data_IF_480419133524
#
_entry.id   IF_480419133524
#
_cell.length_a   1.000
_cell.length_b   1.000
_cell.length_c   1.000
_cell.angle_alpha   90.00
_cell.angle_beta   90.00
_cell.angle_gamma   90.00
#
_symmetry.space_group_name_H-M   'P 1'
#
loop_
_entity.id
_entity.type
_entity.pdbx_description
1 polymer ?
#
# COMPACT_ATOMS: atom_id res chain seq x y z
N UNK A 1 -7.18 23.53 35.91
CA UNK A 1 -6.41 23.05 35.91
C UNK A 1 -4.87 23.57 36.40
N UNK A 2 -4.42 24.67 36.95
CA UNK A 2 -3.42 24.19 37.49
C UNK A 2 -1.76 23.46 37.53
N UNK A 3 -1.16 24.26 37.06
CA UNK A 3 0.66 23.54 36.91
C UNK A 3 0.84 22.56 37.75
N UNK A 4 1.68 21.25 37.47
CA UNK A 4 1.95 20.00 38.28
C UNK A 4 3.53 20.18 37.52
N UNK A 5 4.23 19.29 38.29
CA UNK A 5 5.95 19.75 37.95
C UNK A 5 6.47 18.60 37.66
N UNK A 6 5.97 17.77 36.85
CA UNK A 6 6.94 16.89 36.29
C UNK A 6 6.53 17.10 34.98
N UNK A 7 7.77 17.64 33.72
CA UNK A 7 7.20 17.88 32.20
C UNK A 7 6.86 16.54 31.61
N UNK A 8 5.31 16.49 31.55
CA UNK A 8 4.74 15.64 30.84
C UNK A 8 4.06 16.26 29.57
N UNK A 9 4.77 16.72 28.16
CA UNK A 9 3.88 17.05 27.12
C UNK A 9 2.71 16.00 26.65
N UNK A 10 1.50 17.05 26.97
CA UNK A 10 0.27 16.29 26.94
C UNK A 10 0.28 16.98 25.41
N UNK A 11 0.43 15.27 24.69
CA UNK A 11 -0.19 15.39 23.06
C UNK A 11 -1.57 14.81 23.34
N UNK A 12 -2.23 15.54 23.05
CA UNK A 12 -4.17 15.56 22.69
C UNK A 12 -3.94 14.90 21.24
N UNK A 13 -3.40 13.73 21.30
CA UNK A 13 -4.33 12.71 19.80
C UNK A 13 -4.81 11.98 20.21
N UNK A 14 -6.03 12.23 19.55
CA UNK A 14 -7.14 11.59 19.88
C UNK A 14 -7.04 10.19 19.09
N UNK A 15 -6.16 9.61 18.18
CA UNK A 15 -5.80 8.65 17.44
C UNK A 15 -4.35 8.81 17.33
N UNK A 16 -3.09 7.53 17.19
CA UNK A 16 -2.17 7.57 16.74
C UNK A 16 -2.35 6.57 15.34
N UNK A 17 -2.16 7.08 14.42
CA UNK A 17 -2.71 6.25 13.35
C UNK A 17 -1.09 5.74 12.90
N UNK A 18 -1.26 4.43 13.15
CA UNK A 18 0.74 4.07 12.22
C UNK A 18 0.09 3.51 11.41
N UNK A 19 0.73 4.08 10.19
CA UNK A 19 1.00 3.60 8.94
C UNK A 19 1.92 2.68 8.43
N UNK A 20 1.69 1.46 8.85
CA UNK A 20 2.29 0.16 8.75
C UNK A 20 2.64 -0.35 7.25
N UNK A 21 2.99 0.08 6.33
CA UNK A 21 3.25 -0.85 5.36
C UNK A 21 3.65 -1.58 5.07
N UNK A 22 2.89 -2.88 5.22
CA UNK A 22 3.75 -3.73 4.87
C UNK A 22 4.49 -5.09 5.80
N UNK A 23 4.41 -5.89 6.41
CA UNK A 23 4.89 -6.91 5.99
C UNK A 23 4.21 -8.18 6.92
N UNK A 24 3.46 -7.78 7.62
CA UNK A 24 2.99 -8.80 8.77
C UNK A 24 2.03 -9.79 7.85
N UNK A 25 1.35 -9.58 7.39
CA UNK A 25 -0.12 -10.80 6.73
C UNK A 25 0.33 -11.12 4.91
N UNK A 26 1.31 -10.73 4.29
CA UNK A 26 1.24 -11.87 3.03
C UNK A 26 1.59 -13.09 3.22
N UNK A 27 1.90 -13.78 4.46
CA UNK A 27 2.00 -15.07 4.65
C UNK A 27 1.75 -15.45 6.26
N UNK A 28 1.15 -15.33 6.16
CA UNK A 28 1.25 -15.31 8.44
C UNK A 28 2.27 -15.23 9.24
N UNK A 29 3.16 -13.94 8.78
CA UNK A 29 3.98 -13.83 9.68
C UNK A 29 5.68 -13.84 9.03
N UNK A 30 5.64 -14.94 8.03
CA UNK A 30 7.05 -15.53 7.39
C UNK A 30 7.68 -14.46 6.72
N UNK A 31 6.55 -12.94 6.53
CA UNK A 31 7.64 -11.85 5.53
C UNK A 31 8.25 -11.25 6.55
N UNK A 32 8.28 -11.25 7.94
CA UNK A 32 9.07 -10.53 8.41
C UNK A 32 10.43 -9.88 8.29
N UNK A 33 11.11 -11.29 8.18
CA UNK A 33 12.88 -11.14 8.24
C UNK A 33 13.30 -11.23 6.66
N UNK A 34 12.05 -10.76 5.76
CA UNK A 34 12.51 -11.51 3.80
C UNK A 34 13.37 -9.74 3.69
N UNK A 35 13.26 -8.61 4.59
CA UNK A 35 14.12 -7.66 4.04
C UNK A 35 14.40 -6.60 5.27
N UNK A 36 14.92 -5.35 5.52
CA UNK A 36 15.62 -4.77 6.06
C UNK A 36 14.00 -3.37 6.58
N UNK A 37 13.24 -3.34 5.51
CA UNK A 37 12.29 -2.49 5.15
C UNK A 37 10.73 -3.74 5.98
N UNK A 38 10.55 -4.78 5.78
CA UNK A 38 10.28 -5.63 5.84
C UNK A 38 9.82 -5.50 7.81
N UNK A 39 10.74 -5.94 7.99
CA UNK A 39 11.59 -6.25 9.01
C UNK A 39 11.17 -4.87 9.89
N UNK A 40 11.80 -3.55 9.99
CA UNK A 40 11.00 -2.84 10.76
C UNK A 40 9.79 -2.35 10.42
N UNK A 41 9.35 -2.45 9.36
CA UNK A 41 7.80 -2.33 9.81
C UNK A 41 6.58 -3.09 10.62
N UNK A 42 7.18 -4.35 10.31
CA UNK A 42 6.79 -5.35 11.36
C UNK A 42 6.53 -4.99 12.61
N UNK A 43 8.02 -4.61 13.08
CA UNK A 43 8.80 -4.37 14.06
C UNK A 43 7.80 -2.79 14.72
N UNK A 44 7.29 -2.05 13.99
CA UNK A 44 6.64 -0.82 14.06
C UNK A 44 5.42 -1.06 14.31
N UNK A 45 4.75 -1.86 13.73
CA UNK A 45 3.08 -2.23 14.08
C UNK A 45 3.10 -3.22 15.07
N UNK A 46 4.32 -3.63 15.71
CA UNK A 46 4.39 -4.09 17.55
C UNK A 46 4.56 -2.96 18.05
N UNK A 47 5.41 -2.12 18.06
CA UNK A 47 5.47 -0.99 18.54
C UNK A 47 4.41 -0.18 19.29
N UNK A 48 3.24 -0.03 18.58
CA UNK A 48 2.46 0.75 17.90
C UNK A 48 1.07 0.12 19.44
N UNK A 49 1.63 -1.48 18.58
CA UNK A 49 0.36 -2.29 20.00
C UNK A 49 1.19 -2.28 20.84
N UNK A 50 2.37 -2.52 21.57
CA UNK A 50 3.00 -2.08 22.90
C UNK A 50 2.65 -1.04 23.35
N UNK A 51 2.31 -0.16 22.89
CA UNK A 51 2.32 1.21 23.44
C UNK A 51 1.03 1.31 23.78
N UNK A 52 -0.39 0.96 22.77
CA UNK A 52 -1.59 0.71 23.48
C UNK A 52 -1.47 -0.12 24.71
N UNK A 53 -0.95 -1.59 24.33
CA UNK A 53 -0.98 -1.87 25.70
C UNK A 53 -0.49 -1.36 27.00
N UNK A 54 0.25 -0.90 27.22
CA UNK A 54 1.14 -0.45 28.19
C UNK A 54 0.68 1.69 28.79
N UNK A 55 -0.10 2.08 27.97
CA UNK A 55 -0.67 3.39 28.31
C UNK A 55 -1.84 3.59 27.84
N UNK A 56 -2.89 2.40 27.17
CA UNK A 56 -4.14 2.64 26.85
C UNK A 56 -4.72 3.26 25.80
N UNK A 57 -3.51 3.84 24.81
CA UNK A 57 -3.56 4.62 23.94
C UNK A 57 -4.17 4.04 22.80
N UNK A 58 -5.67 4.83 22.45
CA UNK A 58 -6.42 4.07 21.04
C UNK A 58 -5.54 4.53 19.97
N UNK A 59 -5.13 2.97 19.01
CA UNK A 59 -4.49 3.10 17.51
C UNK A 59 -5.35 2.41 16.67
N UNK A 60 -4.70 3.03 15.31
CA UNK A 60 -5.08 1.85 14.56
C UNK A 60 -3.88 2.07 13.37
N UNK A 61 -3.79 0.45 12.89
CA UNK A 61 -3.32 0.47 11.97
C UNK A 61 -3.42 -0.25 10.67
N UNK A 62 -2.94 0.24 9.58
CA UNK A 62 -3.56 0.29 7.96
C UNK A 62 -2.35 -0.56 6.90
N UNK A 63 -2.97 -0.74 6.38
CA UNK A 63 -1.99 -1.66 5.20
C UNK A 63 -2.34 -1.67 3.95
N UNK A 64 -1.54 -0.85 2.58
CA UNK A 64 -2.19 -0.67 1.52
C UNK A 64 -0.92 -1.16 0.73
N UNK A 65 -0.89 -1.38 -0.27
CA UNK A 65 0.46 -1.63 -1.35
C UNK A 65 0.23 -1.13 -2.80
N UNK A 66 0.46 -0.80 -3.73
CA UNK A 66 1.01 -0.65 -5.28
C UNK A 66 -0.03 0.49 -5.53
N UNK A 67 0.16 1.61 -4.66
CA UNK A 67 -0.42 2.13 -4.96
C UNK A 67 -0.52 3.49 -6.06
N UNK A 68 -0.87 3.90 -6.71
CA UNK A 68 -0.95 4.30 -8.58
C UNK A 68 -1.79 5.58 -7.94
N UNK A 69 -1.51 6.64 -9.24
CA UNK A 69 -2.00 7.85 -9.84
C UNK A 69 -1.04 8.96 -9.65
N UNK A 70 -2.07 10.49 -9.81
CA UNK A 70 -1.12 11.64 -10.21
C UNK A 70 0.00 11.99 -8.96
N UNK A 71 1.02 12.31 -9.18
CA UNK A 71 1.92 12.79 -8.37
C UNK A 71 2.54 11.54 -8.11
N UNK A 72 2.99 10.59 -8.76
CA UNK A 72 4.21 9.45 -8.29
C UNK A 72 5.47 9.84 -9.17
N UNK A 73 6.07 9.29 -8.24
CA UNK A 73 7.47 9.50 -8.10
C UNK A 73 7.92 8.48 -9.73
N UNK A 74 8.44 9.24 -10.60
CA UNK A 74 9.18 8.75 -11.64
C UNK A 74 11.17 8.21 -11.19
N UNK A 75 11.69 7.34 -12.27
CA UNK A 75 12.84 7.11 -11.97
C UNK A 75 13.03 5.56 -11.67
N UNK A 76 14.01 5.57 -11.01
CA UNK A 76 14.48 3.62 -10.74
C UNK A 76 13.96 3.27 -9.89
N UNK A 77 13.45 4.19 -9.13
CA UNK A 77 12.39 3.15 -7.84
C UNK A 77 10.60 4.00 -8.22
N UNK A 78 10.60 4.33 -9.04
CA UNK A 78 9.19 4.51 -9.54
C UNK A 78 8.24 2.93 -9.63
N UNK A 79 7.16 3.20 -9.39
CA UNK A 79 6.00 2.27 -9.25
C UNK A 79 6.66 1.89 -10.81
N UNK A 80 5.69 0.18 -10.80
CA UNK A 80 5.67 -0.40 -12.34
C UNK A 80 4.90 0.72 -12.83
N UNK A 81 3.56 1.31 -12.28
CA UNK A 81 3.05 1.77 -13.35
C UNK A 81 3.24 3.52 -13.90
N UNK A 82 3.97 3.88 -13.34
CA UNK A 82 4.47 5.26 -13.30
C UNK A 82 5.55 4.97 -13.96
N UNK A 83 6.31 3.66 -14.20
CA UNK A 83 7.02 3.14 -15.15
C UNK A 83 6.43 2.99 -16.66
N UNK A 84 5.99 2.49 -16.23
CA UNK A 84 4.62 1.86 -17.76
C UNK A 84 4.05 3.14 -18.54
N UNK A 85 3.58 4.20 -17.50
CA UNK A 85 3.55 5.27 -17.98
C UNK A 85 4.41 6.35 -18.56
N UNK A 86 5.46 6.46 -18.42
CA UNK A 86 6.33 6.86 -18.51
C UNK A 86 6.82 6.60 -20.18
N UNK A 87 7.21 4.95 -20.60
CA UNK A 87 7.58 4.21 -21.55
C UNK A 87 6.83 4.41 -22.55
N UNK A 88 5.38 4.17 -22.36
CA UNK A 88 4.43 4.71 -23.58
C UNK A 88 4.23 5.88 -23.65
N UNK A 89 4.82 7.05 -22.77
CA UNK A 89 4.85 8.43 -23.52
C UNK A 89 6.18 8.51 -24.29
N UNK A 90 7.12 7.80 -24.16
CA UNK A 90 8.05 8.13 -24.49
C UNK A 90 8.37 6.93 -26.26
N UNK A 91 7.10 6.33 -26.42
CA UNK A 91 7.03 5.27 -27.42
C UNK A 91 7.93 4.35 -27.27
N UNK A 92 8.55 3.55 -25.74
CA UNK A 92 9.51 2.77 -25.62
C UNK A 92 8.87 1.28 -25.27
N UNK A 93 9.63 0.68 -25.32
CA UNK A 93 9.00 -1.07 -24.86
C UNK A 93 8.89 -0.79 -23.02
N UNK A 94 7.56 -1.63 -22.54
CA UNK A 94 7.30 -1.77 -21.22
C UNK A 94 7.80 -3.01 -21.13
N UNK A 95 8.85 -2.26 -19.47
CA UNK A 95 9.71 -3.65 -18.85
C UNK A 95 9.29 -4.75 -18.63
N UNK A 96 9.13 -5.90 -18.14
CA UNK A 96 8.53 -6.87 -18.03
C UNK A 96 9.06 -7.91 -17.63
N UNK A 97 9.68 -8.55 -16.43
CA UNK A 97 10.28 -9.14 -15.25
C UNK A 97 9.51 -10.70 -15.48
N UNK A 98 10.33 -11.49 -16.47
CA UNK A 98 9.73 -12.84 -16.48
C UNK A 98 9.60 -13.50 -15.23
N UNK A 99 8.25 -14.30 -15.23
CA UNK A 99 7.17 -14.91 -15.69
C UNK A 99 6.40 -13.77 -16.44
N UNK A 100 6.44 -12.85 -15.73
CA UNK A 100 5.42 -11.43 -16.11
C UNK A 100 4.02 -11.99 -15.51
N UNK A 101 3.72 -13.32 -14.37
CA UNK A 101 2.42 -13.49 -14.30
C UNK A 101 1.64 -13.24 -12.77
N UNK A 102 3.18 -12.59 -12.15
CA UNK A 102 3.20 -11.81 -10.31
C UNK A 102 1.80 -10.91 -10.81
N UNK A 103 0.66 -11.11 -10.04
CA UNK A 103 -0.32 -10.61 -9.61
C UNK A 103 0.14 -9.52 -8.86
N UNK A 104 -0.93 -8.13 -8.84
CA UNK A 104 -0.90 -7.17 -7.91
C UNK A 104 -1.92 -6.71 -7.43
N UNK A 105 -2.43 -6.38 -6.12
CA UNK A 105 -3.74 -5.25 -5.75
C UNK A 105 -2.92 -3.87 -6.15
N UNK A 106 -3.65 -3.30 -7.46
CA UNK A 106 -3.32 -1.34 -7.22
C UNK A 106 -4.51 -0.40 -7.02
N UNK A 107 -4.73 0.11 -5.98
CA UNK A 107 -5.22 0.92 -5.33
C UNK A 107 -5.04 2.79 -5.52
N UNK A 108 -6.06 3.01 -6.27
CA UNK A 108 -5.85 4.74 -6.59
C UNK A 108 -5.44 5.44 -5.50
N UNK A 109 -4.74 6.48 -5.40
CA UNK A 109 -4.23 7.35 -4.47
C UNK A 109 -5.29 8.32 -3.47
N UNK A 110 -5.87 8.38 -4.60
CA UNK A 110 -7.58 9.31 -3.93
C UNK A 110 -8.46 7.73 -2.84
N UNK A 111 -8.06 6.87 -2.95
CA UNK A 111 -9.08 5.80 -2.48
C UNK A 111 -8.12 5.51 -1.21
N UNK A 112 -6.88 5.37 -1.12
CA UNK A 112 -5.81 5.46 0.05
C UNK A 112 -6.27 6.36 1.06
N UNK A 113 -6.04 8.15 0.36
CA UNK A 113 -6.37 9.38 0.78
C UNK A 113 -7.53 9.05 1.73
N UNK A 114 -8.89 8.99 1.08
CA UNK A 114 -10.27 8.93 1.76
C UNK A 114 -10.31 7.91 2.67
N UNK A 115 -9.46 6.84 2.29
CA UNK A 115 -9.08 5.62 3.28
C UNK A 115 -8.81 5.78 5.00
N UNK A 116 -7.40 6.44 4.62
CA UNK A 116 -6.52 7.23 6.10
C UNK A 116 -7.10 8.22 6.49
N UNK A 117 -7.75 8.84 5.68
CA UNK A 117 -8.39 9.80 6.81
C UNK A 117 -9.37 9.27 7.63
N UNK A 118 -10.61 8.66 7.09
CA UNK A 118 -11.83 7.41 7.55
C UNK A 118 -11.37 6.91 8.62
N UNK A 119 -9.78 6.24 8.56
CA UNK A 119 -9.20 4.95 9.51
C UNK A 119 -8.77 6.00 10.71
N UNK A 120 -8.53 7.10 10.39
CA UNK A 120 -8.45 8.36 10.98
C UNK A 120 -9.35 8.46 12.29
N UNK A 121 -10.57 8.27 12.09
CA UNK A 121 -12.19 9.05 12.37
C UNK A 121 -12.35 7.63 13.08
N UNK A 122 -12.38 6.64 12.60
CA UNK A 122 -13.14 5.61 13.14
C UNK A 122 -12.51 4.32 13.17
N UNK A 123 -10.98 4.33 12.55
CA UNK A 123 -10.34 2.79 12.35
C UNK A 123 -10.08 2.56 13.60
N UNK A 124 -10.02 1.36 14.25
CA UNK A 124 -9.25 0.54 15.76
C UNK A 124 -8.85 -0.57 15.61
N UNK A 125 -7.80 -0.32 16.20
CA UNK A 125 -6.67 -1.77 16.54
C UNK A 125 -6.18 -2.29 15.25
N UNK A 126 -5.89 -3.22 14.94
CA UNK A 126 -4.84 -3.69 13.68
C UNK A 126 -5.76 -4.10 12.58
N UNK A 127 -5.06 -4.55 11.30
CA UNK A 127 -5.67 -4.92 10.22
C UNK A 127 -6.69 -4.49 9.33
N UNK A 128 -6.53 -2.93 8.99
CA UNK A 128 -7.52 -2.42 8.44
C UNK A 128 -6.68 -2.33 6.96
N UNK A 129 -7.22 -3.44 6.17
CA UNK A 129 -6.58 -3.30 4.83
C UNK A 129 -7.29 -2.61 3.55
N UNK A 130 -6.34 -1.60 3.11
CA UNK A 130 -7.04 -0.48 2.13
C UNK A 130 -6.56 -1.78 0.43
N UNK A 131 -7.60 -1.87 0.34
CA UNK A 131 -7.15 -2.14 -1.27
C UNK A 131 -8.46 -2.63 -2.20
N UNK A 132 -8.37 -3.22 -3.16
CA UNK A 132 -9.38 -3.89 -4.32
C UNK A 132 -9.27 -5.00 -4.27
N UNK A 133 -11.08 -5.69 -4.73
CA UNK A 133 -10.28 -7.30 -4.69
C UNK A 133 -9.49 -7.27 -6.16
N UNK A 134 -9.78 -6.41 -7.48
CA UNK A 134 -8.90 -6.67 -8.48
C UNK A 134 -7.70 -6.54 -8.15
N UNK A 135 -7.45 -7.95 -9.38
CA UNK A 135 -5.67 -8.20 -8.88
C UNK A 135 -5.08 -8.14 -10.14
N UNK A 136 -4.24 -7.83 -10.85
CA UNK A 136 -3.53 -7.73 -12.07
C UNK A 136 -2.40 -8.45 -12.14
N UNK A 137 -2.03 -9.02 -13.23
CA UNK A 137 -0.52 -10.29 -13.63
C UNK A 137 0.37 -8.11 -14.01
N UNK A 138 1.78 -8.66 -14.01
CA UNK A 138 2.10 -7.42 -14.60
C UNK A 138 2.00 -7.34 -16.19
N UNK A 139 1.47 -8.61 -16.96
CA UNK A 139 1.64 -9.01 -18.51
C UNK A 139 0.20 -8.22 -18.85
N UNK A 140 -1.00 -8.39 -17.90
CA UNK A 140 -1.99 -7.77 -18.14
C UNK A 140 -1.90 -6.38 -17.75
N UNK A 141 -1.38 -5.82 -16.89
CA UNK A 141 -1.07 -4.53 -16.62
C UNK A 141 -0.28 -4.08 -18.18
N UNK A 142 0.99 -4.53 -18.96
CA UNK A 142 1.38 -3.99 -19.98
C UNK A 142 0.55 -4.11 -21.07
N UNK A 143 -0.32 -5.09 -21.26
CA UNK A 143 -0.90 -5.06 -22.37
C UNK A 143 -2.30 -3.94 -22.44
N UNK A 144 -2.76 -3.37 -21.03
CA UNK A 144 -3.55 -2.30 -20.69
C UNK A 144 -3.19 -0.99 -21.54
N UNK A 145 -1.84 -0.82 -21.85
CA UNK A 145 -1.19 0.39 -21.99
C UNK A 145 -1.10 0.43 -23.34
N UNK A 146 -1.01 -0.82 -24.16
CA UNK A 146 -0.93 -1.09 -25.35
C UNK A 146 0.16 -0.96 -26.25
N UNK A 147 1.37 -1.11 -25.56
CA UNK A 147 2.96 -0.50 -26.07
C UNK A 147 3.77 -1.71 -26.07
N UNK A 148 4.59 -2.29 -26.92
CA UNK A 148 5.85 -3.54 -27.07
C UNK A 148 6.12 -3.56 -25.75
N UNK A 149 6.14 -5.26 -25.59
CA UNK A 149 6.71 -6.03 -24.14
C UNK A 149 7.93 -6.11 -24.20
N UNK A 150 9.21 -5.75 -23.59
CA UNK A 150 10.37 -6.31 -23.42
C UNK A 150 10.23 -7.09 -22.39
N UNK A 151 10.60 -8.51 -22.71
CA UNK A 151 11.09 -9.18 -21.27
C UNK A 151 12.40 -8.96 -20.55
N UNK A 152 12.64 -9.14 -19.32
CA UNK A 152 13.92 -9.10 -18.40
C UNK A 152 13.67 -10.38 -17.67
N UNK A 153 15.17 -10.73 -17.41
CA UNK A 153 15.40 -11.55 -16.84
C UNK A 153 14.35 -11.78 -15.46
N UNK A 154 13.91 -12.92 -14.48
CA UNK A 154 13.30 -12.63 -13.27
C UNK A 154 14.44 -12.06 -11.74
N UNK A 155 14.04 -11.32 -11.12
CA UNK A 155 14.49 -10.73 -9.88
C UNK A 155 13.82 -11.83 -8.76
N UNK A 156 14.84 -12.55 -8.40
CA UNK A 156 15.09 -13.22 -7.03
C UNK A 156 13.96 -12.57 -6.13
N UNK A 157 13.02 -13.25 -5.31
CA UNK A 157 12.36 -12.75 -4.38
C UNK A 157 10.95 -12.15 -4.73
N UNK A 158 10.12 -12.24 -5.94
CA UNK A 158 9.16 -11.48 -6.06
C UNK A 158 8.01 -12.64 -6.34
N UNK A 159 7.19 -11.49 -5.24
CA UNK A 159 6.15 -12.95 -4.84
C UNK A 159 5.00 -13.08 -6.07
N UNK A 160 4.48 -14.02 -5.94
CA UNK A 160 3.85 -14.51 -7.06
C UNK A 160 2.22 -14.04 -6.81
N UNK A 161 1.86 -13.99 -5.28
CA UNK A 161 0.44 -13.28 -5.27
C UNK A 161 0.16 -12.33 -4.23
N UNK A 162 -0.70 -11.62 -4.02
CA UNK A 162 -0.81 -10.36 -3.26
C UNK A 162 -2.21 -10.70 -2.42
N UNK A 163 -2.96 -10.66 -1.15
CA UNK A 163 -3.81 -10.95 -0.48
C UNK A 163 -3.64 -9.63 0.40
N UNK A 164 -5.09 -9.23 0.83
CA UNK A 164 -4.87 -8.20 1.24
C UNK A 164 -6.55 -8.10 1.66
N UNK A 165 -6.71 -8.42 3.24
CA UNK A 165 -7.94 -8.47 3.99
C UNK A 165 -8.50 -6.95 4.03
N UNK A 166 -9.47 -7.12 3.54
CA UNK A 166 -10.49 -5.47 3.26
C UNK A 166 -11.54 -5.41 4.65
N UNK A 167 -12.06 -6.47 5.02
CA UNK A 167 -13.17 -6.69 6.20
C UNK A 167 -13.50 -5.41 6.68
N UNK A 168 -12.39 -5.37 7.66
CA UNK A 168 -12.07 -4.01 8.91
C UNK A 168 -12.54 -3.09 8.07
N UNK A 169 -11.84 -2.29 6.76
CA UNK A 169 -12.07 -1.08 6.58
C UNK A 169 -13.06 -1.15 6.03
N UNK A 170 -14.02 -2.27 5.39
CA UNK A 170 -15.44 -2.17 5.20
C UNK A 170 -15.81 -1.86 5.97
N UNK A 171 -16.13 -2.61 7.42
CA UNK A 171 -17.39 -2.06 8.21
C UNK A 171 -17.37 -0.87 8.84
N UNK A 172 -15.97 -0.33 8.69
CA UNK A 172 -16.48 1.29 9.17
C UNK A 172 -16.80 2.43 7.67
N UNK A 173 -17.04 1.61 6.85
CA UNK A 173 -17.61 2.19 5.57
C UNK A 173 -16.24 2.87 4.28
N UNK A 174 -15.62 2.00 4.35
CA UNK A 174 -14.23 1.91 3.47
C UNK A 174 -14.22 1.16 2.10
N UNK A 175 -14.72 2.21 1.02
CA UNK A 175 -14.56 1.17 -0.31
C UNK A 175 -14.07 1.94 -1.59
N UNK A 176 -12.95 1.09 -1.89
CA UNK A 176 -12.00 1.52 -3.16
C UNK A 176 -13.11 2.13 -4.62
N UNK A 177 -13.29 2.97 -5.18
CA UNK A 177 -13.96 3.54 -6.29
C UNK A 177 -13.33 3.57 -7.00
N UNK A 178 -11.98 3.79 -7.26
CA UNK A 178 -11.42 4.12 -8.58
C UNK A 178 -10.92 2.55 -9.31
N UNK A 179 -10.72 2.25 -10.68
CA UNK A 179 -10.08 0.93 -11.14
C UNK A 179 -9.32 1.63 -11.94
N UNK A 180 -8.78 0.72 -11.62
CA UNK A 180 -7.24 0.52 -12.90
C UNK A 180 -7.27 0.83 -14.28
N UNK A 181 -8.06 0.42 -14.90
CA UNK A 181 -8.12 -0.08 -16.12
C UNK A 181 -8.70 1.52 -16.90
N UNK A 182 -9.59 2.40 -15.89
CA UNK A 182 -10.09 3.74 -16.55
C UNK A 182 -9.20 5.22 -15.86
N UNK A 183 -7.94 4.44 -15.30
CA UNK A 183 -6.66 5.36 -15.03
C UNK A 183 -5.86 5.15 -16.53
N UNK A 184 -5.31 4.31 -16.46
CA UNK A 184 -4.46 3.68 -17.78
C UNK A 184 -5.36 4.54 -19.23
N UNK A 185 -6.74 4.36 -19.38
CA UNK A 185 -7.41 4.46 -20.48
C UNK A 185 -7.16 6.20 -20.27
N UNK A 186 -7.27 7.03 -19.50
CA UNK A 186 -6.77 7.83 -19.32
C UNK A 186 -5.66 8.74 -20.28
N UNK A 187 -4.56 8.03 -19.73
CA UNK A 187 -3.11 7.90 -20.27
C UNK A 187 -3.42 7.98 -21.78
N UNK A 188 -4.02 6.95 -22.04
CA UNK A 188 -3.67 5.93 -23.54
C UNK A 188 -4.84 6.76 -24.85
N UNK A 189 -5.63 7.22 -24.31
CA UNK A 189 -6.23 8.02 -24.92
C UNK A 189 -5.84 9.45 -25.26
#
# INVERSE_FOLDING_TARGET
MLLSPHGAFRFDAETSVGASSSIKFADGGLGRDQSPYAFTKATNSELVRNYSTWYGLPYAITYFYNVYGPGERSGKYGTVIEIFRQKYLHGEPLPVNIPGTQRRIFTHIDDIVAGLVLVGEKGEGDELGLGTDASYSILELAHMFGSPIAMRPEVRGNRMQATLDTTKARAIGWRAQHKLADYIQSITT
#
